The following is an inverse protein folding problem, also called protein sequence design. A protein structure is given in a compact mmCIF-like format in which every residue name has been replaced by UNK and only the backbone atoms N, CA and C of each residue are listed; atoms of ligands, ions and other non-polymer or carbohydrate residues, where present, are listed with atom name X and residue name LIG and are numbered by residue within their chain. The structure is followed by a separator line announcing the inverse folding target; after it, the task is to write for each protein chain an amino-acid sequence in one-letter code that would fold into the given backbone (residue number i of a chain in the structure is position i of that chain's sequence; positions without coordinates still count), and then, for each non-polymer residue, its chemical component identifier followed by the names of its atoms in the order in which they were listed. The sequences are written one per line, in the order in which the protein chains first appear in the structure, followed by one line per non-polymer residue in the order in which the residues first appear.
data_IF_633294776028
#
_entry.id   IF_633294776028
#
_cell.length_a   1.000
_cell.length_b   1.000
_cell.length_c   1.000
_cell.angle_alpha   90.00
_cell.angle_beta   90.00
_cell.angle_gamma   90.00
#
_symmetry.space_group_name_H-M   'P 1'
#
loop_
_entity.id
_entity.type
_entity.pdbx_description
1 polymer ?
#
# COMPACT_ATOMS: atom_id res chain seq x y z
N UNK A 1 21.58 24.94 -2.03
CA UNK A 1 21.21 24.99 -3.31
C UNK A 1 20.18 25.50 -3.19
N UNK A 2 20.04 26.75 -4.05
CA UNK A 2 18.78 27.34 -4.55
C UNK A 2 17.57 27.07 -4.98
N UNK A 3 16.75 27.71 -4.35
CA UNK A 3 15.16 27.75 -4.79
C UNK A 3 14.87 26.90 -6.01
N UNK A 4 15.42 27.52 -6.78
CA UNK A 4 15.57 27.06 -8.77
C UNK A 4 15.86 25.66 -9.27
N UNK A 5 17.14 25.40 -8.39
CA UNK A 5 17.64 24.18 -8.88
C UNK A 5 16.55 23.25 -7.89
N UNK A 6 16.36 23.55 -6.81
CA UNK A 6 15.14 22.54 -5.80
C UNK A 6 14.24 22.25 -6.71
N UNK A 7 13.39 23.20 -7.43
CA UNK A 7 12.17 23.36 -8.35
C UNK A 7 12.40 22.53 -9.11
N UNK A 8 13.16 22.54 -10.30
CA UNK A 8 14.09 22.11 -11.73
C UNK A 8 14.38 20.42 -10.97
N UNK A 9 15.05 19.98 -10.22
CA UNK A 9 15.31 19.12 -9.83
C UNK A 9 13.82 17.99 -9.24
N UNK A 10 13.13 18.34 -8.65
CA UNK A 10 12.47 18.46 -8.37
C UNK A 10 11.13 17.85 -9.51
N UNK A 11 10.72 18.81 -10.00
CA UNK A 11 10.26 18.40 -11.40
C UNK A 11 10.51 17.57 -12.48
N UNK A 12 11.66 17.21 -12.68
CA UNK A 12 12.58 15.69 -13.06
C UNK A 12 13.04 14.84 -12.23
N UNK A 13 12.36 14.79 -11.05
CA UNK A 13 11.79 13.65 -9.78
C UNK A 13 10.52 13.60 -10.41
N UNK A 14 9.44 14.29 -10.28
CA UNK A 14 7.77 13.86 -10.67
C UNK A 14 7.30 13.54 -12.15
N UNK A 15 8.39 13.56 -13.13
CA UNK A 15 8.23 13.65 -14.35
C UNK A 15 8.40 11.95 -14.76
N UNK A 16 9.03 11.58 -13.42
CA UNK A 16 9.56 10.02 -13.69
C UNK A 16 8.26 8.82 -13.09
N UNK A 17 7.25 9.83 -11.91
CA UNK A 17 6.27 9.21 -12.00
C UNK A 17 5.18 9.25 -12.45
N UNK A 18 4.22 8.42 -12.37
CA UNK A 18 2.64 8.89 -13.11
C UNK A 18 1.50 8.69 -11.51
N UNK A 19 2.44 8.65 -10.29
CA UNK A 19 1.34 8.30 -9.05
C UNK A 19 2.33 10.08 -8.60
N UNK A 20 1.74 10.67 -7.48
CA UNK A 20 1.62 11.83 -7.02
C UNK A 20 2.94 10.89 -5.85
N UNK A 21 3.96 11.76 -5.44
CA UNK A 21 4.92 11.22 -4.37
C UNK A 21 4.36 12.36 -2.98
N UNK A 22 5.10 11.73 -1.53
CA UNK A 22 5.39 12.63 -0.75
C UNK A 22 6.35 13.28 -0.80
N UNK A 23 6.53 13.98 0.26
CA UNK A 23 7.71 15.12 0.25
C UNK A 23 8.83 14.15 0.77
N UNK A 24 8.77 13.26 1.30
CA UNK A 24 9.67 12.46 1.84
C UNK A 24 10.51 11.29 0.91
N UNK A 25 9.26 10.70 -0.10
CA UNK A 25 9.59 10.34 -1.51
C UNK A 25 10.68 11.10 -2.20
N UNK A 26 10.19 12.43 -2.19
CA UNK A 26 10.54 13.66 -2.88
C UNK A 26 12.41 13.42 -2.85
N UNK A 27 11.81 13.96 -1.25
CA UNK A 27 13.76 13.93 -0.20
C UNK A 27 14.37 12.91 -0.73
N UNK A 28 14.01 11.65 -0.71
CA UNK A 28 15.10 10.53 -0.63
C UNK A 28 15.70 10.76 -2.11
N UNK A 29 14.97 10.63 -3.21
CA UNK A 29 15.38 10.93 -4.41
C UNK A 29 16.20 12.01 -4.70
N UNK A 30 15.99 13.43 -4.04
CA UNK A 30 16.99 14.33 -4.64
C UNK A 30 18.24 14.14 -3.60
N UNK A 31 17.92 13.19 -2.31
CA UNK A 31 19.49 12.57 -1.65
C UNK A 31 20.45 11.90 -2.98
N UNK A 32 19.60 10.76 -3.26
CA UNK A 32 20.15 9.81 -4.17
C UNK A 32 20.73 10.24 -5.26
N UNK A 33 19.95 11.16 -5.92
CA UNK A 33 20.28 11.57 -7.29
C UNK A 33 20.78 12.66 -7.80
N UNK A 34 20.70 13.59 -6.76
CA UNK A 34 21.32 15.07 -6.79
C UNK A 34 21.90 15.54 -5.59
N UNK A 35 22.80 14.57 -4.79
CA UNK A 35 23.66 14.99 -3.80
C UNK A 35 23.03 16.49 -3.19
N UNK A 36 21.86 15.74 -2.58
CA UNK A 36 20.99 16.78 -1.75
C UNK A 36 21.00 16.42 -0.41
N UNK A 37 21.60 17.44 0.75
CA UNK A 37 22.27 17.11 2.10
C UNK A 37 20.95 16.13 2.97
N UNK A 38 21.35 14.78 3.27
CA UNK A 38 20.49 13.88 4.07
C UNK A 38 20.75 14.40 5.62
N UNK A 39 19.99 15.39 5.90
CA UNK A 39 19.90 16.23 7.00
C UNK A 39 18.29 16.38 7.54
N UNK A 40 18.05 16.32 9.20
CA UNK A 40 16.21 16.86 9.01
C UNK A 40 16.36 18.09 9.15
N UNK A 41 17.49 19.22 8.87
CA UNK A 41 17.19 20.46 8.68
C UNK A 41 16.90 20.73 6.92
N UNK A 42 17.51 19.68 5.89
CA UNK A 42 17.65 20.15 5.21
C UNK A 42 15.97 19.44 4.39
N UNK A 43 15.46 18.16 4.92
CA UNK A 43 14.17 18.50 4.92
C UNK A 43 13.35 19.40 5.22
N UNK A 44 13.33 19.91 6.10
CA UNK A 44 12.74 21.04 6.79
C UNK A 44 12.25 22.20 5.55
N UNK A 45 13.38 22.21 5.18
CA UNK A 45 13.64 23.54 4.20
C UNK A 45 13.28 23.30 2.60
N UNK A 46 13.30 21.94 2.55
CA UNK A 46 12.62 21.14 1.11
C UNK A 46 10.92 21.39 1.40
N UNK A 47 10.67 21.09 2.89
CA UNK A 47 8.94 20.90 2.92
C UNK A 47 8.45 22.58 2.89
N UNK A 48 9.09 24.07 3.16
CA UNK A 48 9.07 25.31 3.04
C UNK A 48 9.03 25.40 1.86
N UNK A 49 10.39 25.11 0.91
CA UNK A 49 10.07 24.90 -0.40
C UNK A 49 8.99 24.91 -1.23
N UNK A 50 8.85 23.61 -1.20
CA UNK A 50 7.75 23.03 -1.70
C UNK A 50 6.21 23.89 -1.70
N UNK A 51 5.91 23.98 -0.27
CA UNK A 51 4.62 25.00 0.01
C UNK A 51 4.58 26.11 -0.76
N UNK A 52 6.10 26.70 -0.93
CA UNK A 52 6.23 27.81 -1.85
C UNK A 52 6.03 27.82 -2.86
N UNK A 53 6.54 26.59 -3.93
CA UNK A 53 6.76 26.40 -5.19
C UNK A 53 5.15 25.87 -5.72
N UNK A 54 4.29 25.36 -4.66
CA UNK A 54 2.62 24.78 -4.98
C UNK A 54 2.17 26.20 -5.46
N UNK A 55 2.39 26.87 -4.05
CA UNK A 55 1.68 27.98 -4.48
C UNK A 55 1.65 29.37 -5.39
N UNK A 56 2.89 29.26 -6.09
CA UNK A 56 3.53 29.71 -7.17
C UNK A 56 3.20 28.89 -8.58
N UNK A 57 2.67 28.04 -8.54
CA UNK A 57 2.37 27.21 -9.97
C UNK A 57 3.77 26.79 -10.20
N UNK A 58 4.94 26.69 -9.55
CA UNK A 58 6.32 26.22 -10.19
C UNK A 58 6.21 24.37 -10.23
N UNK A 59 5.70 24.42 -9.27
CA UNK A 59 5.41 22.33 -9.14
C UNK A 59 3.59 22.30 -8.62
N UNK A 60 3.73 21.55 -9.66
CA UNK A 60 2.28 21.18 -9.55
C UNK A 60 1.89 20.59 -8.61
N UNK A 61 0.60 21.39 -7.94
CA UNK A 61 0.19 20.41 -6.62
C UNK A 61 -0.77 19.50 -6.80
N UNK A 62 -0.94 18.57 -7.76
CA UNK A 62 -1.61 17.23 -7.77
C UNK A 62 -0.26 16.14 -7.98
N UNK A 63 0.93 16.43 -8.38
CA UNK A 63 1.91 15.84 -8.32
C UNK A 63 2.20 15.09 -6.51
N UNK A 64 2.05 16.20 -5.43
CA UNK A 64 2.76 15.59 -4.83
C UNK A 64 1.21 15.84 -3.50
N UNK A 65 1.56 14.54 -2.70
CA UNK A 65 0.02 14.38 -2.13
C UNK A 65 0.48 14.54 -0.34
N UNK A 66 -0.34 14.83 0.65
CA UNK A 66 -0.01 14.87 1.76
C UNK A 66 -1.00 13.41 2.14
N UNK A 67 -0.51 12.65 2.37
CA UNK A 67 -1.51 11.18 2.66
C UNK A 67 -1.83 10.85 4.39
N UNK A 68 -1.85 11.57 4.87
CA UNK A 68 -1.88 11.59 6.78
C UNK A 68 -3.27 12.51 6.72
N UNK A 69 -3.86 13.23 5.81
CA UNK A 69 -4.83 14.38 6.48
C UNK A 69 -6.05 14.20 5.05
N UNK A 70 -6.98 13.49 5.12
CA UNK A 70 -8.04 13.43 4.44
C UNK A 70 -9.67 14.25 4.95
N UNK A 71 -10.43 15.34 3.93
CA UNK A 71 -12.09 15.71 4.56
C UNK A 71 -12.65 14.37 4.72
N UNK A 72 -13.32 14.20 5.61
CA UNK A 72 -14.21 13.14 5.50
C UNK A 72 -15.95 13.60 5.78
N UNK A 73 -16.39 13.59 4.63
CA UNK A 73 -17.98 14.17 4.62
C UNK A 73 -17.66 14.80 3.19
N UNK A 74 -19.35 15.23 3.18
CA UNK A 74 -19.59 16.51 2.44
C UNK A 74 -21.34 16.11 2.19
N UNK A 75 -21.46 17.13 1.06
CA UNK A 75 -23.39 17.33 0.73
C UNK A 75 -23.58 16.15 -0.58
N UNK A 76 -24.13 15.03 0.30
CA UNK A 76 -24.24 13.61 -0.17
C UNK A 76 -25.51 13.30 -0.22
N UNK A 77 -26.13 13.49 -2.15
CA UNK A 77 -27.52 13.16 -1.86
C UNK A 77 -27.73 13.38 -3.19
N UNK A 78 -29.15 13.03 -3.42
CA UNK A 78 -29.73 13.28 -4.70
C UNK A 78 -30.49 14.37 -5.09
N UNK A 79 -30.36 15.48 -6.27
CA UNK A 79 -31.16 16.54 -6.07
C UNK A 79 -32.89 15.88 -5.86
N UNK A 80 -33.37 14.94 -6.63
CA UNK A 80 -34.87 14.95 -6.23
C UNK A 80 -34.90 12.80 -6.29
N UNK A 81 -35.70 12.67 -6.15
CA UNK A 81 -36.57 11.08 -6.36
C UNK A 81 -36.10 10.43 -7.44
N UNK A 82 -36.50 10.69 -8.81
CA UNK A 82 -36.43 10.84 -10.06
C UNK A 82 -35.01 10.19 -10.48
N UNK A 83 -34.18 11.54 -10.49
CA UNK A 83 -32.68 11.04 -10.00
C UNK A 83 -32.24 9.79 -9.82
N UNK A 84 -32.61 10.21 -8.14
CA UNK A 84 -32.18 8.26 -7.06
C UNK A 84 -32.84 6.64 -8.01
N UNK A 85 -33.75 7.07 -8.35
CA UNK A 85 -34.46 5.84 -9.23
C UNK A 85 -33.84 5.60 -10.02
N UNK A 86 -33.65 6.36 -11.09
CA UNK A 86 -32.90 6.14 -12.34
C UNK A 86 -31.15 5.91 -12.34
N UNK A 87 -30.70 6.41 -11.36
CA UNK A 87 -28.99 6.20 -10.65
C UNK A 87 -29.36 4.39 -10.38
N UNK A 88 -30.27 4.31 -9.35
CA UNK A 88 -30.22 2.65 -8.34
C UNK A 88 -30.47 1.48 -10.18
N UNK A 89 -31.57 1.92 -11.21
CA UNK A 89 -31.84 0.81 -12.15
C UNK A 89 -30.79 1.11 -12.61
N UNK A 90 -30.02 1.78 -13.23
CA UNK A 90 -28.34 1.75 -14.03
C UNK A 90 -27.17 1.44 -13.21
N UNK A 91 -27.10 1.33 -11.99
CA UNK A 91 -26.40 0.72 -10.97
C UNK A 91 -26.70 -0.78 -11.08
N UNK A 92 -27.78 -0.78 -10.70
CA UNK A 92 -27.76 -2.64 -10.72
C UNK A 92 -28.05 -2.98 -12.43
N UNK A 93 -28.86 -2.83 -12.95
CA UNK A 93 -27.94 -3.38 -14.33
C UNK A 93 -27.03 -3.19 -14.60
N UNK A 94 -25.95 -1.97 -14.17
CA UNK A 94 -24.35 -2.84 -14.19
C UNK A 94 -23.79 -3.52 -13.28
N UNK A 95 -24.80 -3.87 -12.61
CA UNK A 95 -23.67 -5.36 -11.59
C UNK A 95 -22.86 -6.00 -12.31
N UNK A 96 -23.63 -7.16 -13.16
CA UNK A 96 -22.43 -8.03 -13.99
C UNK A 96 -21.13 -7.92 -13.96
N UNK A 97 -21.18 -6.52 -14.17
CA UNK A 97 -19.57 -6.25 -14.17
C UNK A 97 -18.41 -5.75 -13.52
N UNK A 98 -19.29 -5.66 -12.15
CA UNK A 98 -18.73 -5.84 -10.95
C UNK A 98 -18.52 -7.35 -9.86
N UNK A 99 -19.36 -8.37 -11.05
CA UNK A 99 -18.69 -9.51 -10.10
C UNK A 99 -17.82 -10.17 -9.84
N UNK A 100 -17.46 -10.59 -9.00
CA UNK A 100 -15.95 -11.24 -9.09
C UNK A 100 -15.69 -12.38 -7.70
N UNK A 101 -14.81 -13.49 -8.32
CA UNK A 101 -14.86 -14.46 -7.58
C UNK A 101 -14.06 -14.44 -6.15
N UNK A 102 -13.88 -14.97 -5.31
CA UNK A 102 -13.06 -14.69 -4.27
C UNK A 102 -12.07 -15.72 -4.77
N UNK A 103 -10.84 -14.77 -5.20
CA UNK A 103 -9.26 -15.58 -5.95
C UNK A 103 -8.54 -16.37 -4.89
N UNK A 104 -8.82 -16.17 -3.70
CA UNK A 104 -7.68 -16.84 -2.62
C UNK A 104 -8.46 -18.09 -1.94
N UNK A 105 -9.74 -18.40 -2.22
CA UNK A 105 -10.48 -19.80 -1.97
C UNK A 105 -10.06 -20.78 -2.54
N UNK A 106 -9.58 -21.37 -3.36
CA UNK A 106 -8.57 -22.14 -4.22
C UNK A 106 -7.26 -22.28 -3.12
N UNK A 107 -6.96 -21.32 -3.90
CA UNK A 107 -5.37 -21.07 -3.06
C UNK A 107 -5.14 -21.94 -2.15
N UNK A 108 -3.77 -22.25 -2.23
CA UNK A 108 -3.51 -23.35 0.17
C UNK A 108 -3.22 -22.35 0.83
N UNK A 109 -3.00 -21.06 0.80
CA UNK A 109 -2.20 -19.82 1.26
C UNK A 109 -3.49 -19.09 1.14
N UNK A 110 -3.02 -18.34 2.59
CA UNK A 110 -3.78 -17.07 2.63
C UNK A 110 -2.65 -16.01 2.60
N UNK A 111 -2.57 -14.84 2.08
CA UNK A 111 -1.42 -14.09 2.35
C UNK A 111 -2.39 -12.49 3.04
N UNK A 112 -1.58 -12.05 3.85
CA UNK A 112 -1.65 -10.55 4.22
C UNK A 112 -0.31 -9.97 3.99
N UNK A 113 -0.47 -8.40 3.65
CA UNK A 113 0.84 -7.32 3.30
C UNK A 113 0.36 -6.72 5.36
N UNK A 114 1.82 -6.76 5.81
CA UNK A 114 1.36 -5.74 7.08
C UNK A 114 2.77 -4.81 6.47
N UNK A 115 2.17 -3.87 7.08
CA UNK A 115 2.74 -2.26 6.80
C UNK A 115 3.15 -1.51 8.11
N UNK A 116 4.14 -1.30 8.50
CA UNK A 116 4.60 -0.60 9.77
C UNK A 116 4.05 0.79 9.62
N UNK A 117 4.79 1.51 8.41
CA UNK A 117 4.27 3.44 8.05
C UNK A 117 3.07 3.23 7.33
N UNK A 118 1.88 4.13 8.06
CA UNK A 118 1.37 4.56 7.88
C UNK A 118 1.19 5.58 6.43
N UNK A 119 2.24 6.60 5.85
CA UNK A 119 2.34 6.82 5.00
C UNK A 119 2.50 6.43 3.82
N UNK A 120 3.21 4.77 3.64
CA UNK A 120 3.24 3.88 2.78
C UNK A 120 2.00 2.90 2.56
N UNK A 121 0.82 2.96 3.17
CA UNK A 121 0.18 2.15 3.20
C UNK A 121 -0.73 2.56 2.02
N UNK A 122 -1.30 3.34 1.67
CA UNK A 122 -1.61 3.67 0.41
C UNK A 122 -1.38 3.04 -0.48
N UNK A 123 0.08 3.59 -0.90
CA UNK A 123 0.97 2.57 -2.04
C UNK A 123 0.55 0.98 -2.14
N UNK A 124 1.15 0.64 -0.97
CA UNK A 124 1.03 -1.02 -0.62
C UNK A 124 -0.12 -1.60 -0.81
N UNK A 125 -1.10 -0.82 -0.47
CA UNK A 125 -2.15 -1.39 -0.38
C UNK A 125 -3.05 -1.46 -2.04
N UNK A 126 -2.36 -0.50 -2.82
CA UNK A 126 -3.27 0.00 -4.05
C UNK A 126 -2.41 -1.54 -5.01
N UNK A 127 -1.33 -1.96 -4.66
CA UNK A 127 -0.79 -2.84 -5.30
C UNK A 127 -0.64 -4.38 -4.98
N UNK A 128 -1.24 -4.53 -3.49
CA UNK A 128 -1.84 -5.76 -2.84
C UNK A 128 -3.16 -5.76 -2.93
N UNK A 129 -4.05 -4.67 -3.50
CA UNK A 129 -5.41 -4.87 -4.35
C UNK A 129 -5.70 -4.96 -5.83
N UNK A 130 -4.21 -5.20 -6.34
CA UNK A 130 -4.21 -5.58 -7.71
C UNK A 130 -4.25 -7.49 -7.34
N UNK A 131 -4.09 -7.99 -6.64
CA UNK A 131 -4.13 -9.23 -5.92
C UNK A 131 -4.87 -9.59 -4.81
N UNK A 132 -5.72 -9.27 -4.55
CA UNK A 132 -6.89 -9.33 -3.54
C UNK A 132 -6.64 -9.22 -2.19
N UNK A 133 -5.17 -9.58 -1.57
CA UNK A 133 -4.93 -8.95 -0.77
C UNK A 133 -4.89 -7.99 0.48
N UNK A 134 -5.03 -8.41 1.62
CA UNK A 134 -4.96 -7.42 2.66
C UNK A 134 -3.95 -6.94 3.28
N UNK A 135 -4.48 -5.32 3.21
CA UNK A 135 -2.81 -4.86 3.41
C UNK A 135 -3.69 -4.15 5.41
N UNK A 136 -2.29 -4.35 6.37
CA UNK A 136 -2.16 -4.09 7.38
C UNK A 136 -1.92 -3.48 7.84
N UNK A 137 -2.18 -1.76 7.88
CA UNK A 137 -1.06 -0.55 8.53
C UNK A 137 -0.88 -0.94 10.05
N UNK A 138 -0.12 -0.88 10.41
CA UNK A 138 -0.07 -1.11 11.80
C UNK A 138 0.51 0.32 13.41
N UNK A 139 1.09 1.33 12.10
CA UNK A 139 1.49 2.31 12.26
C UNK A 139 2.64 2.39 13.78
N UNK A 140 3.76 1.20 13.76
CA UNK A 140 4.30 0.77 14.05
C UNK A 140 4.05 -0.34 15.39
N UNK A 141 4.67 -0.71 16.90
CA UNK A 141 4.12 -1.99 16.73
C UNK A 141 2.14 -2.05 17.38
N UNK A 142 2.09 -3.13 16.79
CA UNK A 142 0.55 -3.49 16.75
C UNK A 142 0.05 -3.64 17.76
N UNK A 143 -1.42 -3.19 18.37
CA UNK A 143 -1.88 -3.35 19.59
C UNK A 143 -2.13 -5.09 19.54
N UNK A 144 -2.76 -5.12 20.85
CA UNK A 144 -3.11 -6.44 21.11
C UNK A 144 -4.46 -7.04 20.19
N UNK A 145 -5.23 -5.80 20.29
CA UNK A 145 -6.75 -5.98 20.00
C UNK A 145 -6.39 -5.94 18.42
N UNK A 146 -5.74 -5.28 17.60
CA UNK A 146 -4.94 -5.13 16.30
C UNK A 146 -5.08 -6.57 15.72
N UNK A 147 -3.79 -7.28 16.26
CA UNK A 147 -3.77 -8.80 16.08
C UNK A 147 -4.95 -9.84 15.97
N UNK A 148 -5.82 -9.65 17.22
CA UNK A 148 -6.92 -10.84 17.56
C UNK A 148 -7.58 -10.06 16.18
N UNK A 149 -7.82 -8.97 15.33
CA UNK A 149 -8.96 -9.06 14.73
C UNK A 149 -8.01 -9.18 13.99
N UNK A 150 -7.10 -9.00 13.14
CA UNK A 150 -6.19 -9.93 11.92
C UNK A 150 -6.56 -11.67 12.29
N UNK A 151 -6.07 -11.98 13.11
CA UNK A 151 -6.42 -13.84 13.25
C UNK A 151 -7.65 -14.18 12.85
N UNK A 152 -8.82 -12.86 13.43
CA UNK A 152 -10.13 -13.42 13.09
C UNK A 152 -10.13 -13.40 11.51
N UNK A 153 -9.26 -12.55 10.48
CA UNK A 153 -9.59 -13.18 9.50
C UNK A 153 -8.98 -14.42 8.46
N UNK A 154 -8.20 -15.58 9.42
CA UNK A 154 -7.56 -16.14 8.96
C UNK A 154 -8.16 -17.16 8.79
N UNK A 155 -8.10 -17.53 7.33
CA UNK A 155 -9.28 -19.07 7.38
C UNK A 155 -8.28 -20.67 8.18
N UNK A 156 -9.11 -21.16 8.56
CA UNK A 156 -8.61 -22.70 9.61
C UNK A 156 -8.04 -23.39 8.84
N UNK A 157 -8.23 -23.56 7.39
CA UNK A 157 -7.88 -24.46 6.48
C UNK A 157 -6.58 -24.26 5.22
N UNK A 158 -6.48 -22.98 6.00
CA UNK A 158 -5.25 -22.99 4.57
C UNK A 158 -3.50 -22.48 5.89
N UNK A 159 -2.35 -22.46 5.35
CA UNK A 159 -0.88 -21.70 6.06
C UNK A 159 -1.11 -19.89 5.34
N UNK A 160 -1.00 -19.47 6.54
CA UNK A 160 -1.07 -18.02 6.81
C UNK A 160 0.56 -17.13 6.93
N UNK A 161 0.56 -16.84 5.53
CA UNK A 161 1.81 -15.65 5.43
C UNK A 161 1.47 -14.34 5.39
N UNK A 162 2.04 -14.04 6.32
CA UNK A 162 1.95 -12.31 6.61
C UNK A 162 3.37 -11.81 5.87
N UNK A 163 3.23 -10.90 4.98
CA UNK A 163 4.41 -9.92 4.52
C UNK A 163 4.59 -8.79 5.18
N UNK A 164 5.74 -8.45 5.68
CA UNK A 164 6.06 -8.05 6.81
C UNK A 164 6.64 -6.75 5.91
N UNK A 165 6.56 -5.74 6.20
CA UNK A 165 6.63 -4.49 5.53
C UNK A 165 7.24 -3.14 6.91
N UNK A 166 8.78 -2.89 7.13
CA UNK A 166 8.91 -2.27 8.14
C UNK A 166 10.74 -1.58 7.66
N UNK A 167 11.16 -0.57 8.53
CA UNK A 167 11.66 0.02 8.14
C UNK A 167 13.29 -0.76 9.19
N UNK A 168 14.62 -0.52 8.38
CA UNK A 168 15.90 -1.07 8.71
C UNK A 168 15.98 -0.41 9.83
N UNK A 169 15.82 -0.57 10.51
CA UNK A 169 16.14 0.27 12.19
C UNK A 169 16.07 -0.71 13.50
N UNK A 170 16.30 -0.44 14.82
CA UNK A 170 16.86 -1.10 15.96
C UNK A 170 14.88 -1.76 16.54
N UNK A 171 13.75 -0.63 15.88
CA UNK A 171 12.55 -1.30 16.18
C UNK A 171 11.76 -2.23 15.10
N UNK A 172 12.31 -1.49 13.53
CA UNK A 172 11.40 -2.37 12.55
C UNK A 172 11.72 -3.60 12.45
N UNK A 173 13.35 -4.00 13.23
CA UNK A 173 13.60 -5.13 12.64
C UNK A 173 13.07 -5.92 14.16
N UNK A 174 13.05 -5.32 15.38
CA UNK A 174 12.04 -6.06 16.60
C UNK A 174 10.49 -6.56 16.37
N UNK A 175 9.67 -5.15 15.33
CA UNK A 175 8.59 -5.49 15.17
C UNK A 175 8.17 -6.60 14.18
N UNK A 176 9.11 -7.44 13.32
CA UNK A 176 9.20 -8.47 12.50
C UNK A 176 9.14 -9.79 13.67
N UNK A 177 9.66 -9.76 14.79
CA UNK A 177 10.07 -10.69 16.02
C UNK A 177 8.70 -10.78 16.78
N UNK A 178 8.36 -9.72 16.85
CA UNK A 178 6.92 -9.38 18.30
C UNK A 178 5.76 -9.39 17.23
N UNK A 179 5.64 -9.65 16.10
CA UNK A 179 4.58 -9.76 15.11
C UNK A 179 4.29 -11.09 15.08
N UNK A 180 5.82 -12.01 14.39
CA UNK A 180 5.68 -13.48 14.78
C UNK A 180 5.06 -13.87 15.83
N UNK A 181 5.96 -14.01 16.97
CA UNK A 181 6.00 -14.36 18.10
C UNK A 181 4.82 -13.92 18.72
N UNK A 182 3.76 -13.18 18.98
CA UNK A 182 2.26 -12.72 19.02
C UNK A 182 1.17 -12.96 18.11
N UNK A 183 1.45 -13.33 16.74
CA UNK A 183 0.69 -14.01 16.13
C UNK A 183 0.36 -15.30 15.97
N UNK A 184 1.39 -15.85 16.63
CA UNK A 184 1.88 -17.77 16.74
C UNK A 184 0.62 -17.91 18.40
N UNK A 185 1.50 -16.97 19.44
CA UNK A 185 1.00 -16.98 20.66
C UNK A 185 -0.38 -16.97 20.51
N UNK A 186 -1.05 -15.94 20.20
CA UNK A 186 -2.55 -15.84 19.84
C UNK A 186 -3.19 -16.46 18.80
N UNK A 187 -2.86 -16.84 18.08
CA UNK A 187 -3.57 -18.00 17.11
C UNK A 187 -3.68 -19.82 17.66
N UNK A 188 -2.43 -19.87 18.43
CA UNK A 188 -2.51 -21.06 18.47
C UNK A 188 -2.13 -21.96 17.17
N UNK A 189 -1.31 -21.84 16.59
CA UNK A 189 -0.77 -22.28 15.23
C UNK A 189 0.14 -21.40 14.77
N UNK A 190 0.72 -22.20 13.61
CA UNK A 190 1.98 -21.84 12.91
C UNK A 190 1.79 -20.63 12.25
N UNK A 191 2.37 -19.44 11.97
CA UNK A 191 1.74 -18.43 11.16
C UNK A 191 3.10 -17.94 10.84
N UNK A 192 3.76 -17.88 9.55
CA UNK A 192 4.79 -17.51 8.82
C UNK A 192 4.84 -16.31 8.74
N UNK A 193 5.90 -15.25 9.35
CA UNK A 193 5.81 -13.88 8.90
C UNK A 193 7.29 -13.57 8.35
N UNK A 194 7.28 -12.92 6.88
CA UNK A 194 8.49 -13.23 5.92
C UNK A 194 8.78 -11.55 6.08
N UNK A 195 9.74 -10.79 6.70
CA UNK A 195 10.32 -9.66 6.03
C UNK A 195 10.64 -9.87 4.82
N UNK A 196 9.89 -8.68 3.68
CA UNK A 196 10.02 -8.35 2.77
C UNK A 196 10.63 -7.10 1.85
N UNK A 197 10.65 -6.24 3.44
CA UNK A 197 11.46 -5.35 3.03
C UNK A 197 11.10 -4.44 4.45
N UNK A 198 12.42 -3.98 4.83
CA UNK A 198 13.69 -3.66 4.15
C UNK A 198 15.19 -4.22 5.12
N UNK A 199 15.46 -5.27 4.33
CA UNK A 199 16.94 -6.35 4.99
C UNK A 199 18.01 -5.26 4.32
N UNK A 200 19.01 -5.96 5.44
CA UNK A 200 20.69 -5.09 5.25
C UNK A 200 21.18 -5.57 3.78
N UNK A 201 20.36 -7.09 3.22
CA UNK A 201 21.16 -6.91 1.69
C UNK A 201 20.49 -6.22 0.56
N UNK A 202 19.33 -5.46 1.01
CA UNK A 202 18.28 -4.53 0.19
C UNK A 202 19.15 -3.35 -0.12
N UNK A 203 19.76 -2.64 1.27
CA UNK A 203 20.26 -1.55 1.46
C UNK A 203 21.43 -1.70 0.88
N UNK A 204 22.32 -2.73 0.80
CA UNK A 204 23.38 -3.12 -0.30
C UNK A 204 23.37 -2.27 -1.24
N UNK A 205 22.33 -3.62 -2.17
CA UNK A 205 21.70 -3.40 -3.15
C UNK A 205 21.15 -2.21 -4.13
N UNK A 206 20.76 -1.70 -3.31
CA UNK A 206 20.18 -0.46 -3.71
C UNK A 206 20.67 0.51 -3.64
N UNK A 207 21.89 0.73 -2.52
CA UNK A 207 22.99 1.42 -2.20
C UNK A 207 22.17 2.82 -1.57
N UNK A 208 21.11 3.12 -0.50
CA UNK A 208 20.43 3.70 0.23
C UNK A 208 21.08 4.49 1.05
N UNK A 209 20.64 5.81 0.57
CA UNK A 209 21.67 6.81 1.99
C UNK A 209 20.68 6.69 3.18
N UNK A 210 22.11 6.32 4.21
CA UNK A 210 21.89 6.12 5.44
C UNK A 210 21.46 6.92 6.49
N UNK A 211 20.36 7.02 7.40
CA UNK A 211 19.91 7.77 8.33
C UNK A 211 21.24 7.65 9.65
N UNK A 212 21.21 8.57 10.38
CA UNK A 212 21.77 7.98 11.78
C UNK A 212 20.77 7.06 12.70
N UNK A 213 21.29 6.16 13.20
CA UNK A 213 20.27 5.20 14.79
C UNK A 213 20.09 6.05 15.39
N UNK A 214 18.60 6.02 16.09
CA UNK A 214 18.27 7.14 17.20
C UNK A 214 19.07 6.42 18.75
N UNK A 215 19.77 6.71 19.21
CA UNK A 215 20.27 6.24 20.11
C UNK A 215 19.66 6.12 21.37
N UNK A 216 18.24 6.55 21.35
CA UNK A 216 17.26 6.52 22.69
C UNK A 216 16.40 4.98 22.45
N UNK A 217 16.76 4.53 21.61
CA UNK A 217 15.78 2.58 21.48
C UNK A 217 16.99 1.82 22.58
N UNK A 218 15.86 1.22 23.10
CA UNK A 218 16.71 0.63 24.20
C UNK A 218 17.32 -0.77 23.66
N UNK A 219 17.43 -0.98 22.26
CA UNK A 219 17.91 -2.17 20.83
C UNK A 219 18.96 -1.42 20.29
N UNK A 220 19.36 -0.26 20.45
CA UNK A 220 20.46 0.22 19.91
C UNK A 220 22.18 0.08 19.86
N UNK A 221 22.09 -0.70 20.94
CA UNK A 221 23.42 -0.91 21.26
C UNK A 221 23.45 -2.39 20.64
N UNK A 222 22.57 -3.50 20.10
CA UNK A 222 22.20 -4.72 20.03
C UNK A 222 22.58 -4.57 18.35
N UNK A 223 21.75 -3.40 17.72
CA UNK A 223 21.99 -2.87 15.91
C UNK A 223 23.18 -2.57 15.96
N UNK A 224 23.76 -1.50 16.55
CA UNK A 224 25.14 -0.79 16.47
C UNK A 224 25.99 -2.10 16.06
N UNK A 225 26.08 -2.88 17.31
CA UNK A 225 26.98 -4.07 17.02
C UNK A 225 26.87 -5.12 15.47
N UNK A 226 25.83 -5.47 15.35
CA UNK A 226 25.19 -5.87 13.96
C UNK A 226 25.60 -4.95 12.50
N UNK A 227 25.41 -3.89 12.48
CA UNK A 227 24.65 -3.28 11.46
C UNK A 227 25.59 -1.74 11.47
N UNK A 228 26.11 -1.26 12.66
CA UNK A 228 26.67 -0.25 12.89
C UNK A 228 25.68 1.09 13.34
N UNK A 229 25.79 2.33 13.19
CA UNK A 229 25.37 3.04 13.69
C UNK A 229 24.60 4.13 12.33
N UNK A 230 23.84 3.20 11.73
CA UNK A 230 23.16 3.60 10.26
C UNK A 230 21.69 3.10 10.62
N UNK A 231 20.56 3.48 9.69
CA UNK A 231 19.55 3.25 9.73
C UNK A 231 18.86 3.39 8.33
N UNK A 232 18.00 2.90 8.08
CA UNK A 232 17.35 3.12 6.60
C UNK A 232 15.63 2.91 6.52
N UNK A 233 15.10 3.69 5.97
CA UNK A 233 13.90 3.85 5.66
C UNK A 233 13.45 3.46 4.68
N UNK A 234 11.70 2.41 4.36
CA UNK A 234 11.08 2.09 3.46
C UNK A 234 11.20 3.21 2.59
N UNK A 235 10.64 4.42 2.94
CA UNK A 235 10.88 5.57 1.93
C UNK A 235 11.82 6.05 1.16
N UNK A 236 13.20 5.43 1.28
CA UNK A 236 13.91 5.56 0.70
C UNK A 236 14.54 4.41 -0.53
N UNK A 237 14.00 3.26 -0.43
CA UNK A 237 13.27 2.73 -1.31
C UNK A 237 12.91 3.61 -2.47
N UNK A 238 12.84 3.09 -4.03
CA UNK A 238 12.66 3.98 -5.30
C UNK A 238 11.20 3.86 -5.53
N UNK A 239 10.20 4.26 -5.36
CA UNK A 239 8.56 3.95 -5.88
C UNK A 239 8.37 3.16 -6.28
N UNK A 240 9.18 2.83 -8.01
CA UNK A 240 8.30 1.60 -8.82
C UNK A 240 9.53 0.63 -8.02
N UNK A 241 10.55 0.46 -7.29
CA UNK A 241 11.15 -0.68 -6.81
C UNK A 241 9.89 -1.17 -5.79
N UNK A 242 9.86 -0.25 -4.92
CA UNK A 242 9.07 -0.92 -3.78
C UNK A 242 7.44 -1.74 -4.55
N UNK A 243 6.74 -1.17 -5.26
CA UNK A 243 5.48 -1.68 -6.03
C UNK A 243 5.93 -3.05 -6.75
N UNK A 244 7.50 -2.98 -6.71
CA UNK A 244 7.67 -4.24 -7.39
C UNK A 244 8.01 -5.77 -6.11
N UNK A 245 8.98 -5.46 -5.09
CA UNK A 245 8.78 -6.19 -4.60
C UNK A 245 7.68 -6.46 -3.49
N UNK A 246 6.66 -5.38 -3.36
CA UNK A 246 5.28 -5.91 -3.31
C UNK A 246 4.33 -7.17 -3.93
N UNK A 247 4.54 -6.71 -5.42
CA UNK A 247 4.11 -7.47 -5.81
C UNK A 247 4.88 -9.36 -6.43
N UNK A 248 6.50 -8.77 -6.35
CA UNK A 248 7.06 -10.24 -6.18
C UNK A 248 6.49 -10.99 -4.99
N UNK A 249 6.78 -10.39 -4.01
CA UNK A 249 6.12 -11.11 -2.58
C UNK A 249 5.05 -11.77 -2.15
N UNK A 250 3.87 -10.97 -2.82
CA UNK A 250 2.33 -11.77 -3.09
C UNK A 250 2.58 -12.90 -4.61
N UNK A 251 2.75 -12.66 -5.48
CA UNK A 251 2.91 -13.49 -6.79
C UNK A 251 3.77 -14.94 -6.11
N UNK A 252 4.60 -14.71 -5.62
CA UNK A 252 5.41 -16.01 -4.52
C UNK A 252 4.59 -17.14 -3.82
N UNK A 253 3.85 -16.84 -3.71
CA UNK A 253 2.41 -17.49 -3.01
C UNK A 253 1.12 -17.72 -3.64
N UNK A 254 1.17 -17.46 -4.80
CA UNK A 254 -0.07 -18.05 -5.63
C UNK A 254 0.53 -19.07 -6.69
N UNK A 255 -0.27 -19.74 -6.80
CA UNK A 255 -0.88 -21.29 -7.10
C UNK A 255 -1.15 -20.53 -8.47
N UNK A 256 -0.24 -20.29 -9.69
CA UNK A 256 -0.84 -19.82 -11.06
C UNK A 256 -2.20 -20.65 -11.74
N UNK A 257 -1.99 -22.03 -11.36
CA UNK A 257 -2.77 -22.94 -12.00
C UNK A 257 -4.68 -22.81 -11.86
N UNK A 258 -4.31 -22.69 -10.33
CA UNK A 258 -5.59 -22.07 -9.40
C UNK A 258 -5.96 -21.07 -9.53
N UNK A 259 -4.97 -19.88 -10.05
CA UNK A 259 -5.48 -18.46 -10.17
C UNK A 259 -6.17 -18.38 -11.47
N UNK A 260 -5.95 -19.32 -12.64
CA UNK A 260 -5.94 -18.53 -13.61
C UNK A 260 -7.62 -19.67 -14.01
N UNK A 261 -7.77 -21.06 -13.10
CA UNK A 261 -9.02 -21.70 -12.89
C UNK A 261 -10.09 -21.05 -12.68
N UNK A 262 -9.43 -20.00 -11.71
CA UNK A 262 -10.55 -19.43 -10.31
C UNK A 262 -11.08 -17.66 -11.95
N UNK A 263 -10.07 -17.10 -12.23
CA UNK A 263 -10.40 -16.52 -13.53
C UNK A 263 -11.38 -17.37 -14.77
N UNK A 264 -11.23 -17.96 -14.66
CA UNK A 264 -11.71 -18.69 -16.11
C UNK A 264 -13.38 -18.84 -15.53
N UNK A 265 -13.67 -19.45 -14.46
CA UNK A 265 -14.53 -19.18 -14.08
C UNK A 265 -15.52 -17.83 -13.29
N UNK A 266 -14.76 -17.17 -13.37
CA UNK A 266 -15.57 -15.68 -12.79
C UNK A 266 -15.87 -15.58 -14.62
N UNK A 267 -15.22 -15.39 -15.51
CA UNK A 267 -15.39 -14.92 -16.47
C UNK A 267 -16.91 -15.52 -17.18
N UNK A 268 -17.09 -17.14 -16.87
CA UNK A 268 -18.01 -17.35 -17.26
C UNK A 268 -19.26 -17.40 -16.58
N UNK A 269 -18.90 -17.22 -15.25
CA UNK A 269 -20.24 -16.67 -14.37
C UNK A 269 -20.62 -15.21 -14.93
N UNK A 270 -19.58 -14.34 -15.10
CA UNK A 270 -20.25 -12.78 -15.53
C UNK A 270 -20.44 -12.80 -16.77
N UNK A 271 -20.70 -13.84 -17.30
CA UNK A 271 -20.92 -14.02 -19.17
C UNK A 271 -22.31 -14.61 -18.75
N UNK A 272 -22.90 -15.75 -18.07
CA UNK A 272 -24.22 -15.76 -17.49
C UNK A 272 -24.98 -14.97 -16.82
N UNK A 273 -24.44 -14.41 -15.88
CA UNK A 273 -24.57 -12.85 -15.23
C UNK A 273 -25.04 -12.00 -16.68
N UNK A 274 -24.45 -11.92 -17.17
CA UNK A 274 -24.75 -10.32 -18.50
C UNK A 274 -25.62 -11.07 -19.04
N UNK A 275 -26.63 -12.45 -19.48
CA UNK A 275 -27.59 -13.10 -20.68
C UNK A 275 -28.68 -12.83 -19.47
N UNK A 276 -28.53 -13.11 -18.19
CA UNK A 276 -29.94 -12.66 -17.10
C UNK A 276 -30.15 -11.53 -17.02
N UNK A 277 -29.43 -10.54 -16.46
CA UNK A 277 -29.28 -8.68 -16.57
C UNK A 277 -29.81 -8.21 -17.99
N UNK A 278 -29.76 -9.16 -18.99
CA UNK A 278 -30.01 -8.40 -20.52
C UNK A 278 -31.40 -8.72 -20.59
N UNK A 279 -32.07 -10.09 -20.04
CA UNK A 279 -33.50 -9.99 -20.18
C UNK A 279 -34.31 -9.34 -19.16
N UNK A 280 -33.61 -9.24 -17.74
CA UNK A 280 -34.26 -8.02 -17.36
C UNK A 280 -34.33 -6.65 -17.77
N UNK A 281 -33.69 -6.48 -18.79
CA UNK A 281 -33.54 -5.22 -18.89
C UNK A 281 -34.69 -4.73 -19.62
N UNK A 282 -34.83 -5.88 -21.07
CA UNK A 282 -36.11 -5.67 -21.72
C UNK A 282 -36.95 -5.83 -20.98
N UNK A 283 -37.74 -6.17 -19.71
CA UNK A 283 -38.91 -6.78 -19.21
C UNK A 283 -39.01 -5.10 -18.37
N UNK A 284 -37.93 -4.69 -17.80
CA UNK A 284 -38.09 -3.43 -17.25
C UNK A 284 -38.13 -2.36 -17.71
N UNK A 285 -37.74 -2.35 -19.43
CA UNK A 285 -38.56 -1.32 -20.64
C UNK A 285 -39.62 -1.42 -21.19
N UNK A 286 -40.32 -2.50 -21.08
CA UNK A 286 -41.82 -3.01 -21.17
C UNK A 286 -42.46 -2.48 -20.61
N UNK A 287 -42.39 -2.29 -18.60
CA UNK A 287 -42.79 -2.12 -18.02
C UNK A 287 -42.94 -0.03 -17.85
N UNK A 288 -41.63 0.43 -18.32
CA UNK A 288 -41.92 1.59 -18.68
C UNK A 288 -42.62 2.52 -19.77
N UNK A 289 -43.22 1.38 -21.14
CA UNK A 289 -43.79 1.57 -22.04
C UNK A 289 -45.38 1.49 -21.88
N UNK A 290 -45.88 1.40 -20.58
CA UNK A 290 -47.10 1.07 -20.18
C UNK A 290 -47.64 2.48 -19.43
#
# INVERSE_FOLDING_TARGET
MKYEEVVTFVNCILSQYTMPLTIRQIYYRLVADYNYPNRRTAYNQLSKQLVKARKQGDVDEAKIEDRSRNFLGGDYGFNNSHEFLVNQIAYFLASPKRYSKRMWTKQPRFVMVWIEKDALSRIISKMAERYRVITAPSRGYASYTYIKRAIETFPIDKEIIVLHFADHDPSGLDMTRDLYERLNDYSGREIKVERVALSYEQVLQYNLAPNPTKSADPRAQTYISKFGNQCWELDAIEPNELQRLVEEAIVKHIDEDLWEETLEEEKEEREQLRRIFSEIKKKLNEIDST
#
